data_IF_225446226701
#
_entry.id   IF_225446226701
#
_cell.length_a   1.000
_cell.length_b   1.000
_cell.length_c   1.000
_cell.angle_alpha   90.00
_cell.angle_beta   90.00
_cell.angle_gamma   90.00
#
_symmetry.space_group_name_H-M   'P 1'
#
loop_
_entity.id
_entity.type
_entity.pdbx_description
1 polymer ?
#
# COMPACT_ATOMS: atom_id res chain seq x y z
N UNK A 1 -10.17 -4.90 -25.06
CA UNK A 1 -10.08 -5.83 -23.48
C UNK A 1 -11.00 -5.17 -22.80
N UNK A 2 -12.15 -5.21 -21.91
CA UNK A 2 -13.08 -4.70 -20.93
C UNK A 2 -11.97 -4.51 -19.89
N UNK A 3 -11.98 -3.27 -19.02
CA UNK A 3 -11.41 -2.90 -17.87
C UNK A 3 -12.33 -4.04 -16.72
N UNK A 4 -11.48 -5.02 -16.43
CA UNK A 4 -12.24 -5.57 -15.10
C UNK A 4 -12.46 -4.43 -14.11
N UNK A 5 -13.90 -3.97 -13.98
CA UNK A 5 -14.63 -3.56 -12.89
C UNK A 5 -14.01 -4.01 -11.34
N UNK A 6 -12.44 -3.08 -11.21
CA UNK A 6 -11.90 -3.69 -10.21
C UNK A 6 -12.25 -2.41 -8.66
N UNK A 7 -13.69 -2.24 -8.35
CA UNK A 7 -13.91 -0.76 -8.00
C UNK A 7 -13.41 -0.31 -6.65
N UNK A 8 -13.08 -1.35 -5.42
CA UNK A 8 -12.21 -1.57 -4.37
C UNK A 8 -10.95 -1.22 -4.40
N UNK A 9 -9.98 -1.64 -5.67
CA UNK A 9 -8.93 -0.69 -5.83
C UNK A 9 -9.15 0.20 -6.11
N UNK A 10 -9.42 0.59 -7.05
CA UNK A 10 -9.87 1.75 -7.46
C UNK A 10 -9.72 2.69 -6.71
N UNK A 11 -11.31 2.80 -5.97
CA UNK A 11 -11.46 3.47 -4.52
C UNK A 11 -10.79 3.50 -3.54
N UNK A 12 -9.37 2.56 -3.08
CA UNK A 12 -8.19 2.43 -2.13
C UNK A 12 -7.04 3.39 -2.95
N UNK A 13 -7.03 3.27 -4.44
CA UNK A 13 -5.94 3.91 -5.04
C UNK A 13 -6.47 5.52 -5.27
N UNK A 14 -7.97 5.55 -5.52
CA UNK A 14 -8.09 7.06 -5.26
C UNK A 14 -7.76 7.90 -3.44
N UNK A 15 -8.26 6.66 -2.19
CA UNK A 15 -7.95 6.71 -1.12
C UNK A 15 -6.34 7.17 -0.46
N UNK A 16 -5.58 6.67 -1.45
CA UNK A 16 -3.75 6.87 -1.09
C UNK A 16 -3.16 7.94 -1.85
N UNK A 17 -4.08 7.84 -2.84
CA UNK A 17 -2.78 9.37 -3.79
C UNK A 17 -3.81 10.78 -3.99
N UNK A 18 -4.94 10.61 -3.83
CA UNK A 18 -6.28 11.41 -3.87
C UNK A 18 -6.36 12.48 -3.22
N UNK A 19 -6.62 11.08 -1.75
CA UNK A 19 -7.15 11.62 -0.57
C UNK A 19 -6.53 10.93 0.76
N UNK A 20 -5.25 11.53 0.69
CA UNK A 20 -4.79 10.57 1.98
C UNK A 20 -4.61 10.59 3.05
N UNK A 21 -5.13 11.89 3.67
CA UNK A 21 -5.63 12.03 4.86
C UNK A 21 -6.93 11.40 5.26
N UNK A 22 -7.48 10.41 4.01
CA UNK A 22 -9.03 9.90 4.51
C UNK A 22 -8.33 8.17 4.96
N UNK A 23 -7.15 8.07 4.68
CA UNK A 23 -5.95 6.63 5.66
C UNK A 23 -6.24 6.65 6.94
N UNK A 24 -6.30 7.48 7.58
CA UNK A 24 -6.41 8.04 9.76
C UNK A 24 -7.22 7.52 9.80
N UNK A 25 -8.30 8.16 9.32
CA UNK A 25 -9.46 6.85 10.26
C UNK A 25 -9.59 5.43 9.88
N UNK A 26 -9.19 5.06 8.73
CA UNK A 26 -8.67 3.39 8.60
C UNK A 26 -7.74 2.69 9.27
N UNK A 27 -7.03 3.46 9.36
CA UNK A 27 -5.75 3.29 10.29
C UNK A 27 -6.25 2.77 12.23
N UNK A 28 -7.12 3.84 12.46
CA UNK A 28 -7.66 4.03 13.60
C UNK A 28 -8.59 2.65 13.76
N UNK A 29 -9.30 2.73 13.12
CA UNK A 29 -10.49 1.54 12.85
C UNK A 29 -9.87 0.27 12.56
N UNK A 30 -9.13 0.10 11.92
CA UNK A 30 -8.42 -1.55 11.69
C UNK A 30 -7.47 -1.68 12.85
N UNK A 31 -6.67 -0.91 13.46
CA UNK A 31 -5.56 -0.98 14.30
C UNK A 31 -5.62 -0.33 15.48
N UNK A 32 -7.40 -0.13 16.23
CA UNK A 32 -7.37 0.78 17.11
C UNK A 32 -6.36 1.79 17.78
N UNK A 33 -5.95 2.68 16.73
CA UNK A 33 -5.16 3.81 16.52
C UNK A 33 -5.89 5.53 17.22
N UNK A 34 -5.32 5.86 17.51
CA UNK A 34 -5.77 7.08 18.10
C UNK A 34 -5.57 8.54 17.69
N UNK A 35 -4.77 8.49 16.16
CA UNK A 35 -4.46 10.04 15.42
C UNK A 35 -5.96 10.81 15.47
N UNK A 36 -5.47 11.68 15.32
CA UNK A 36 -6.16 12.74 15.20
C UNK A 36 -6.71 13.38 13.54
N UNK A 37 -5.83 12.83 12.50
CA UNK A 37 -6.12 13.38 11.39
C UNK A 37 -5.45 14.19 11.01
N UNK A 38 -4.36 14.84 11.41
CA UNK A 38 -3.42 15.96 11.51
C UNK A 38 -2.02 16.10 11.23
N UNK A 39 -1.68 14.46 11.67
CA UNK A 39 -0.28 13.57 11.58
C UNK A 39 -0.17 13.74 10.02
N UNK A 40 1.29 13.31 9.96
CA UNK A 40 1.69 13.94 8.48
C UNK A 40 2.15 12.48 8.34
N UNK A 41 1.50 12.16 6.97
CA UNK A 41 1.61 10.93 6.34
C UNK A 41 2.96 11.04 5.33
N UNK A 42 3.60 9.92 5.30
CA UNK A 42 5.04 9.58 4.71
C UNK A 42 4.89 8.84 3.45
N UNK A 43 4.83 8.55 2.48
CA UNK A 43 4.67 7.73 1.62
C UNK A 43 5.94 7.30 1.25
N UNK A 44 6.47 5.41 0.57
CA UNK A 44 7.45 5.21 0.72
C UNK A 44 7.50 5.59 -0.99
N UNK A 45 8.55 5.01 -1.58
CA UNK A 45 8.71 4.83 -2.97
C UNK A 45 7.73 3.84 -3.52
N UNK A 46 6.91 4.32 -4.32
CA UNK A 46 5.96 3.58 -4.68
C UNK A 46 6.04 2.46 -6.24
N UNK A 47 7.19 2.46 -6.70
CA UNK A 47 7.81 1.64 -7.85
C UNK A 47 9.51 0.77 -7.57
N UNK A 48 9.07 -0.53 -7.80
CA UNK A 48 9.82 -1.61 -7.48
C UNK A 48 9.60 -2.27 -9.06
N UNK A 49 10.47 -1.83 -9.66
CA UNK A 49 10.86 -2.78 -10.87
C UNK A 49 11.06 -4.17 -10.60
N UNK A 50 10.49 -5.23 -10.47
CA UNK A 50 10.77 -6.88 -10.58
C UNK A 50 11.16 -6.91 -11.78
N UNK A 51 12.50 -7.22 -12.23
CA UNK A 51 13.11 -8.00 -13.22
C UNK A 51 12.43 -9.21 -14.00
N UNK A 52 11.26 -9.95 -14.11
CA UNK A 52 11.25 -11.37 -14.56
C UNK A 52 13.04 -11.89 -14.87
N UNK A 53 12.93 -12.97 -14.62
CA UNK A 53 14.23 -14.07 -15.30
C UNK A 53 14.18 -14.10 -17.09
N UNK A 54 13.33 -13.50 -17.53
CA UNK A 54 12.62 -13.74 -19.25
C UNK A 54 13.33 -12.20 -19.68
N UNK A 55 13.67 -11.09 -18.83
CA UNK A 55 13.97 -9.78 -19.45
C UNK A 55 12.57 -9.04 -20.03
N UNK A 56 11.44 -9.45 -19.25
CA UNK A 56 10.02 -8.80 -19.11
C UNK A 56 10.24 -7.62 -17.93
N UNK A 57 10.15 -6.58 -17.74
CA UNK A 57 9.78 -5.62 -17.04
C UNK A 57 8.18 -5.60 -16.75
N UNK A 58 7.81 -6.33 -15.63
CA UNK A 58 6.80 -6.47 -14.85
C UNK A 58 6.81 -5.20 -14.21
N UNK A 59 6.30 -4.23 -14.65
CA UNK A 59 5.75 -2.87 -13.73
C UNK A 59 4.97 -3.33 -12.78
N UNK A 60 5.29 -3.26 -11.10
CA UNK A 60 4.55 -3.68 -10.39
C UNK A 60 4.64 -3.02 -8.89
N UNK A 61 3.75 -1.97 -9.24
CA UNK A 61 3.33 -0.91 -8.00
C UNK A 61 3.36 -1.50 -6.40
N UNK A 62 3.99 -1.08 -5.71
CA UNK A 62 3.88 -1.30 -3.83
C UNK A 62 2.77 -0.12 -3.70
N UNK A 63 1.28 -0.58 -3.81
CA UNK A 63 1.02 0.87 -3.64
C UNK A 63 0.63 1.81 -2.20
N UNK A 64 1.20 0.78 -1.15
CA UNK A 64 0.33 1.38 0.02
C UNK A 64 1.57 1.16 1.45
N UNK A 65 2.55 1.24 1.21
CA UNK A 65 3.41 1.35 2.24
C UNK A 65 3.91 3.22 2.45
N UNK A 66 3.93 2.95 3.59
CA UNK A 66 4.01 4.25 4.50
C UNK A 66 3.52 4.76 6.04
N UNK A 67 4.48 5.79 6.49
CA UNK A 67 4.36 5.96 8.07
C UNK A 67 3.78 7.33 8.23
N UNK A 68 2.97 6.84 9.03
CA UNK A 68 2.23 8.04 9.97
C UNK A 68 3.05 9.07 11.14
N UNK A 69 3.61 9.94 11.46
CA UNK A 69 4.59 10.95 12.34
C UNK A 69 3.52 11.01 13.33
N UNK A 70 2.99 10.40 14.29
CA UNK A 70 1.93 11.24 15.26
C UNK A 70 3.05 11.72 16.89
N UNK A 71 2.55 10.78 17.56
CA UNK A 71 3.24 11.05 19.07
C UNK A 71 4.11 9.67 19.04
N UNK A 72 4.08 8.98 18.02
CA UNK A 72 5.39 8.04 17.90
C UNK A 72 5.32 7.71 16.13
N UNK A 73 6.25 7.93 15.26
CA UNK A 73 6.70 7.34 14.07
C UNK A 73 5.41 5.62 14.19
N UNK A 74 4.87 5.41 13.68
CA UNK A 74 4.50 4.23 13.14
C UNK A 74 4.18 3.94 11.61
N UNK A 75 4.84 2.89 11.00
CA UNK A 75 4.91 2.36 9.87
C UNK A 75 3.32 1.32 9.84
N UNK A 76 3.11 1.41 8.29
CA UNK A 76 2.14 0.66 7.71
C UNK A 76 2.30 0.28 6.59
N UNK A 77 1.60 -0.87 6.29
CA UNK A 77 1.96 -1.69 5.33
C UNK A 77 0.06 -2.13 4.34
N UNK A 78 -0.93 -1.54 3.44
CA UNK A 78 -2.18 -1.86 3.74
C UNK A 78 -2.34 -2.42 2.23
N UNK A 79 -2.69 -3.47 1.84
CA UNK A 79 -3.33 -4.11 0.69
C UNK A 79 -5.04 -4.46 0.09
N UNK A 80 -5.29 -4.04 -0.76
CA UNK A 80 -6.30 -4.39 -0.83
C UNK A 80 -6.60 -4.75 -2.60
N UNK A 81 -7.89 -5.88 -2.39
CA UNK A 81 -7.92 -6.91 -3.65
C UNK A 81 -9.47 -6.73 -3.92
N UNK A 82 -10.01 -6.47 -4.89
CA UNK A 82 -11.61 -6.45 -5.87
C UNK A 82 -11.39 -8.23 -5.71
N UNK A 83 -10.43 -8.87 -6.16
CA UNK A 83 -10.42 -10.30 -6.74
C UNK A 83 -10.41 -11.50 -5.52
N UNK A 84 -10.78 -12.38 -5.30
CA UNK A 84 -11.19 -13.29 -3.85
C UNK A 84 -10.40 -14.16 -4.42
N UNK A 85 -9.40 -14.50 -5.12
CA UNK A 85 -8.10 -14.94 -5.64
C UNK A 85 -6.72 -14.92 -4.14
N UNK A 86 -5.90 -15.86 -4.33
CA UNK A 86 -4.77 -15.54 -3.55
C UNK A 86 -3.64 -14.71 -3.42
N UNK A 87 -3.80 -14.23 -4.54
CA UNK A 87 -2.46 -13.11 -4.76
C UNK A 87 -2.12 -12.01 -4.21
N UNK A 88 -2.91 -11.80 -3.31
CA UNK A 88 -2.69 -10.68 -2.10
C UNK A 88 -1.93 -11.24 -1.08
N UNK A 89 -1.72 -12.37 -0.82
CA UNK A 89 -0.35 -12.43 -0.05
C UNK A 89 0.07 -12.77 -0.56
N UNK A 90 0.83 -13.59 -1.42
CA UNK A 90 2.00 -13.62 -2.50
C UNK A 90 2.54 -11.77 -2.22
N UNK A 91 1.68 -11.04 -2.80
CA UNK A 91 1.87 -9.84 -2.62
C UNK A 91 2.69 -9.33 -1.22
N UNK A 92 1.96 -9.15 -0.27
CA UNK A 92 2.20 -8.98 1.25
C UNK A 92 3.85 -9.27 1.05
N UNK A 93 4.43 -10.80 0.92
CA UNK A 93 5.16 -11.43 1.20
C UNK A 93 6.55 -10.63 0.48
N UNK A 94 5.99 -10.67 -1.05
CA UNK A 94 7.19 -10.08 -1.47
C UNK A 94 7.30 -8.50 -1.29
N UNK A 95 6.60 -7.67 -1.00
CA UNK A 95 6.33 -6.20 -0.86
C UNK A 95 6.91 -6.69 0.72
N UNK A 96 7.21 -6.91 1.33
CA UNK A 96 7.60 -6.87 2.89
C UNK A 96 8.79 -7.49 3.07
N UNK A 97 9.42 -8.26 2.10
CA UNK A 97 10.56 -8.51 2.17
C UNK A 97 11.34 -7.77 1.20
N UNK A 98 11.22 -6.91 0.31
CA UNK A 98 11.59 -5.75 -0.41
C UNK A 98 11.55 -4.48 0.30
N UNK A 99 10.95 -4.16 0.80
CA UNK A 99 10.92 -3.37 2.09
C UNK A 99 11.95 -3.20 2.99
N UNK A 100 12.60 -4.75 3.60
CA UNK A 100 12.88 -5.10 4.84
C UNK A 100 14.99 -4.99 4.01
N UNK A 101 14.44 -5.41 2.48
CA UNK A 101 16.07 -5.20 2.11
C UNK A 101 16.18 -3.84 1.58
N UNK A 102 15.60 -2.59 1.37
CA UNK A 102 15.74 -1.09 1.08
C UNK A 102 16.04 -0.54 2.60
N UNK A 103 15.35 -0.95 3.71
CA UNK A 103 15.67 -0.82 5.26
C UNK A 103 16.63 -1.30 5.87
N UNK A 104 17.21 -2.14 5.27
CA UNK A 104 18.43 -2.96 6.09
C UNK A 104 19.58 -2.63 6.51
#
# INVERSE_FOLDING_TARGET
MGTANTPYDDVFRTLLNDCSGLIIPVINEVFGENYTGKEDIIFSPNEHYINQQDGHEAERITDTCFKIIGTKTKKYHLECQSSADNSMLIRFFEYDTQIALDEG
#
